data_IF_057822244036
#
_entry.id   IF_057822244036
#
_cell.length_a   1.000
_cell.length_b   1.000
_cell.length_c   1.000
_cell.angle_alpha   90.00
_cell.angle_beta   90.00
_cell.angle_gamma   90.00
#
_symmetry.space_group_name_H-M   'P 1'
#
loop_
_entity.id
_entity.type
_entity.pdbx_description
1 polymer ?
#
# COMPACT_ATOMS: atom_id res chain seq x y z
N UNK A 1 10.54 15.22 -57.51
CA UNK A 1 10.94 13.60 -57.05
C UNK A 1 11.61 13.82 -56.30
N UNK A 2 12.69 14.44 -56.13
CA UNK A 2 13.77 14.20 -54.84
C UNK A 2 13.13 14.66 -53.86
N UNK A 3 13.04 15.91 -53.66
CA UNK A 3 12.60 16.93 -52.49
C UNK A 3 10.90 16.20 -51.82
N UNK A 4 10.54 15.59 -52.92
CA UNK A 4 9.26 15.01 -51.71
C UNK A 4 9.62 13.92 -51.59
N UNK A 5 10.45 13.22 -51.85
CA UNK A 5 11.01 11.80 -51.29
C UNK A 5 11.59 12.05 -50.20
N UNK A 6 12.28 13.03 -49.74
CA UNK A 6 13.09 13.50 -48.45
C UNK A 6 11.94 13.92 -47.82
N UNK A 7 11.07 14.66 -47.68
CA UNK A 7 9.96 14.88 -47.05
C UNK A 7 8.84 13.95 -46.38
N UNK A 8 8.62 12.70 -47.19
CA UNK A 8 7.80 12.00 -46.96
C UNK A 8 8.91 10.92 -45.74
N UNK A 9 10.22 10.24 -46.05
CA UNK A 9 11.00 9.89 -45.21
C UNK A 9 11.18 10.52 -44.13
N UNK A 10 11.28 12.01 -43.62
CA UNK A 10 11.08 12.72 -42.47
C UNK A 10 9.87 12.90 -41.21
N UNK A 11 8.53 12.72 -42.53
CA UNK A 11 7.49 12.34 -41.83
C UNK A 11 7.62 11.01 -41.39
N UNK A 12 7.79 10.09 -42.07
CA UNK A 12 7.57 8.64 -41.83
C UNK A 12 8.82 8.48 -40.18
N UNK A 13 10.08 9.03 -40.24
CA UNK A 13 10.80 8.95 -39.17
C UNK A 13 10.00 9.91 -37.67
N UNK A 14 9.52 11.15 -38.28
CA UNK A 14 8.64 11.23 -36.86
C UNK A 14 7.08 11.02 -36.48
N UNK A 15 6.75 10.21 -37.51
CA UNK A 15 5.73 9.43 -36.81
C UNK A 15 6.41 8.07 -36.39
N UNK A 16 7.43 7.58 -36.96
CA UNK A 16 8.02 6.51 -35.86
C UNK A 16 8.83 7.07 -34.54
N UNK A 17 8.32 8.08 -34.09
CA UNK A 17 8.70 9.21 -32.97
C UNK A 17 7.82 8.44 -31.68
N UNK A 18 8.77 7.77 -31.28
CA UNK A 18 8.32 6.90 -29.48
C UNK A 18 7.97 6.12 -29.18
N UNK A 19 6.99 5.29 -30.31
CA UNK A 19 6.40 4.14 -29.43
C UNK A 19 7.27 2.92 -30.20
N UNK A 20 8.19 3.14 -31.25
CA UNK A 20 8.66 2.13 -31.79
C UNK A 20 9.98 1.52 -30.49
N UNK A 21 10.64 2.09 -29.96
CA UNK A 21 11.10 1.97 -28.90
C UNK A 21 10.67 2.28 -27.48
N UNK A 22 9.37 1.25 -26.98
CA UNK A 22 9.69 1.18 -25.78
C UNK A 22 10.64 0.51 -25.01
N UNK A 23 11.48 1.37 -24.55
CA UNK A 23 12.10 0.46 -23.42
C UNK A 23 11.59 -0.46 -22.40
N UNK A 24 11.65 -1.47 -22.60
CA UNK A 24 11.55 -2.36 -21.38
C UNK A 24 12.46 -1.78 -20.43
N UNK A 25 11.74 -0.90 -19.43
CA UNK A 25 12.13 -0.54 -18.08
C UNK A 25 12.07 -1.76 -17.73
N UNK A 26 13.85 -2.03 -17.48
CA UNK A 26 14.22 -2.92 -17.02
C UNK A 26 14.07 -2.21 -15.51
N UNK A 27 12.96 -3.09 -14.52
CA UNK A 27 12.57 -1.91 -13.43
C UNK A 27 12.20 -3.42 -12.42
N UNK A 28 12.80 -3.52 -11.17
CA UNK A 28 11.79 -4.23 -10.36
C UNK A 28 10.76 -3.87 -9.08
N UNK A 29 10.19 -4.73 -8.51
CA UNK A 29 9.69 -4.55 -7.11
C UNK A 29 9.80 -5.30 -6.38
N UNK A 30 9.78 -4.46 -4.80
CA UNK A 30 10.82 -5.04 -3.75
C UNK A 30 9.27 -4.42 -2.83
N UNK A 31 8.55 -5.82 -2.60
CA UNK A 31 7.38 -4.95 -1.86
C UNK A 31 8.25 -5.89 0.09
N UNK A 32 7.72 -4.81 0.93
CA UNK A 32 8.09 -5.00 2.40
C UNK A 32 6.45 -4.62 2.67
N UNK A 33 5.67 -5.97 3.19
CA UNK A 33 4.24 -6.29 3.58
C UNK A 33 3.91 -6.59 4.94
N UNK A 34 3.37 -5.69 6.03
CA UNK A 34 3.07 -5.35 7.50
C UNK A 34 2.08 -5.53 7.46
N UNK A 35 1.64 -6.39 8.28
CA UNK A 35 0.35 -6.68 8.92
C UNK A 35 0.09 -7.62 10.09
N UNK A 36 -0.83 -7.03 11.27
CA UNK A 36 -1.23 -7.95 12.65
C UNK A 36 -2.67 -7.66 13.07
N UNK A 37 -2.93 -8.64 13.38
CA UNK A 37 -4.62 -8.73 13.55
C UNK A 37 -4.38 -8.60 15.77
N UNK A 38 -3.07 -8.85 15.96
CA UNK A 38 -3.05 -8.28 17.01
C UNK A 38 -3.86 -9.56 18.35
N UNK A 39 -4.37 -10.81 18.02
CA UNK A 39 -4.78 -11.50 18.50
C UNK A 39 -4.38 -11.77 19.75
N UNK A 40 -2.96 -12.18 19.69
CA UNK A 40 -1.64 -12.59 20.49
C UNK A 40 -1.55 -11.30 21.45
N UNK A 41 -2.64 -10.41 21.76
CA UNK A 41 -2.22 -9.32 22.67
C UNK A 41 -3.27 -8.80 23.67
N UNK A 42 -3.19 -7.59 24.26
CA UNK A 42 -4.11 -7.04 25.00
C UNK A 42 -4.13 -5.74 24.43
N UNK A 43 -3.97 -6.18 22.78
CA UNK A 43 -4.76 -4.88 22.12
C UNK A 43 -5.78 -5.36 21.21
N UNK A 44 -6.79 -4.61 20.87
CA UNK A 44 -8.03 -4.64 20.65
C UNK A 44 -7.92 -5.33 18.60
N UNK A 45 -8.29 -6.99 18.79
CA UNK A 45 -8.59 -7.59 17.42
C UNK A 45 -8.46 -6.50 15.79
N UNK A 46 -7.88 -6.75 15.54
CA UNK A 46 -8.27 -6.60 14.00
C UNK A 46 -8.25 -7.61 12.89
N UNK A 47 -9.40 -7.93 11.92
CA UNK A 47 -9.87 -9.04 11.45
C UNK A 47 -9.28 -8.90 10.00
N UNK A 48 -9.43 -7.46 9.42
CA UNK A 48 -9.42 -6.90 8.13
C UNK A 48 -7.73 -7.66 7.41
N UNK A 49 -7.30 -7.30 8.63
CA UNK A 49 -5.40 -7.00 8.16
C UNK A 49 -4.79 -7.62 6.99
N UNK A 50 -4.65 -8.89 7.75
CA UNK A 50 -3.81 -10.18 7.22
C UNK A 50 -4.52 -10.42 6.02
N UNK A 51 -5.95 -10.21 5.23
CA UNK A 51 -6.08 -10.67 4.58
C UNK A 51 -5.95 -9.30 3.57
N UNK A 52 -6.54 -8.16 3.66
CA UNK A 52 -5.63 -6.98 3.39
C UNK A 52 -4.37 -7.37 2.52
N UNK A 53 -3.15 -7.78 3.34
CA UNK A 53 -1.98 -7.87 3.06
C UNK A 53 -1.53 -8.90 2.05
N UNK A 54 -2.38 -10.46 2.64
CA UNK A 54 -2.08 -11.48 1.57
C UNK A 54 -2.37 -11.03 0.59
N UNK A 55 -3.34 -10.30 0.29
CA UNK A 55 -3.83 -9.91 -1.16
C UNK A 55 -3.60 -9.07 -2.09
N UNK A 56 -2.79 -8.28 -1.11
CA UNK A 56 -2.26 -7.27 -2.01
C UNK A 56 -0.73 -7.70 -2.56
N UNK A 57 -0.04 -8.42 -1.85
CA UNK A 57 0.91 -9.45 -2.10
C UNK A 57 0.68 -10.14 -3.61
N UNK A 58 -0.44 -11.03 -3.33
CA UNK A 58 -1.17 -12.23 -4.52
C UNK A 58 -0.99 -11.27 -5.55
N UNK A 59 -1.77 -10.41 -5.59
CA UNK A 59 -2.19 -9.06 -6.65
C UNK A 59 -0.97 -8.78 -7.25
N UNK A 60 -0.05 -7.92 -6.83
CA UNK A 60 1.34 -7.64 -6.86
C UNK A 60 2.33 -8.90 -7.35
N UNK A 61 2.10 -9.80 -7.40
CA UNK A 61 3.05 -11.02 -7.59
C UNK A 61 2.69 -11.51 -8.57
N UNK A 62 1.33 -11.50 -9.06
CA UNK A 62 0.40 -11.77 -9.95
C UNK A 62 0.83 -10.91 -11.47
N UNK A 63 0.40 -9.97 -11.25
CA UNK A 63 0.76 -8.76 -12.10
C UNK A 63 2.17 -8.76 -12.69
N UNK A 64 3.72 -8.71 -11.60
CA UNK A 64 4.56 -8.71 -11.96
C UNK A 64 5.19 -9.94 -12.86
N UNK A 65 4.54 -11.50 -12.19
CA UNK A 65 4.26 -12.10 -13.40
C UNK A 65 4.01 -12.22 -14.59
N UNK A 66 3.11 -12.07 -14.55
CA UNK A 66 2.49 -11.42 -16.15
C UNK A 66 3.22 -10.86 -17.21
N UNK A 67 4.12 -9.72 -16.31
CA UNK A 67 4.82 -8.79 -17.10
C UNK A 67 5.76 -8.85 -17.02
N UNK A 68 6.67 -9.86 -16.54
CA UNK A 68 7.77 -10.78 -16.41
C UNK A 68 9.20 -9.59 -15.75
N UNK A 69 8.23 -8.96 -14.76
CA UNK A 69 8.86 -7.77 -13.67
C UNK A 69 9.72 -8.80 -12.68
N UNK A 70 11.27 -8.50 -12.17
CA UNK A 70 11.34 -9.34 -11.34
C UNK A 70 10.91 -8.43 -9.44
N UNK A 71 10.49 -9.42 -9.17
CA UNK A 71 9.86 -9.25 -7.80
C UNK A 71 10.51 -9.91 -6.31
N UNK A 72 10.18 -9.10 -5.34
CA UNK A 72 11.15 -9.65 -4.23
C UNK A 72 10.13 -9.12 -3.55
N UNK A 73 9.40 -9.74 -2.23
CA UNK A 73 8.85 -10.13 -0.67
C UNK A 73 9.18 -10.40 0.24
N UNK A 74 9.18 -8.99 1.01
CA UNK A 74 9.39 -9.58 2.90
C UNK A 74 7.68 -9.40 3.69
N UNK A 75 7.60 -10.03 4.22
CA UNK A 75 6.19 -10.38 4.58
C UNK A 75 6.25 -10.52 6.11
N UNK A 76 5.51 -9.56 7.00
CA UNK A 76 5.69 -9.71 8.28
C UNK A 76 4.26 -9.92 8.74
N UNK A 77 4.07 -10.38 9.55
CA UNK A 77 3.08 -10.98 9.73
C UNK A 77 2.72 -11.26 11.38
N UNK A 78 1.62 -10.66 12.15
CA UNK A 78 1.25 -11.70 13.32
C UNK A 78 0.23 -11.94 13.31
N UNK A 79 -0.18 -13.17 13.26
CA UNK A 79 -1.31 -14.20 12.66
C UNK A 79 -1.54 -15.09 13.90
N UNK A 80 -2.75 -14.64 14.53
CA UNK A 80 -3.78 -15.64 15.59
C UNK A 80 -3.27 -15.54 17.06
N UNK A 81 -3.58 -16.58 18.01
CA UNK A 81 -3.39 -16.12 19.33
C UNK A 81 -2.35 -16.87 19.75
N UNK A 82 -1.43 -17.38 19.03
CA UNK A 82 0.00 -17.20 19.67
C UNK A 82 1.19 -16.41 20.19
N UNK A 83 1.79 -16.52 21.12
CA UNK A 83 2.54 -15.42 22.02
C UNK A 83 3.51 -16.76 22.41
N UNK A 84 4.15 -17.25 22.00
CA UNK A 84 5.46 -17.83 22.59
C UNK A 84 6.96 -17.46 22.03
N UNK A 85 7.70 -17.92 22.77
CA UNK A 85 8.97 -17.52 22.52
C UNK A 85 9.37 -18.42 20.80
N UNK A 86 8.90 -19.06 20.47
CA UNK A 86 9.23 -19.91 18.99
C UNK A 86 8.45 -18.43 17.82
N UNK A 87 7.19 -18.17 18.39
CA UNK A 87 6.62 -17.32 17.53
C UNK A 87 7.09 -15.60 17.28
N UNK A 88 7.89 -15.29 19.02
CA UNK A 88 7.97 -13.67 18.68
C UNK A 88 9.55 -13.78 18.69
N UNK A 89 10.12 -15.09 18.36
CA UNK A 89 11.81 -14.65 17.76
C UNK A 89 11.85 -15.02 16.09
N UNK A 90 10.65 -15.23 15.62
CA UNK A 90 10.58 -15.63 14.06
C UNK A 90 11.20 -13.99 14.01
N UNK A 91 12.11 -14.58 12.49
CA UNK A 91 12.74 -13.61 11.63
C UNK A 91 11.64 -12.21 11.73
N UNK A 92 10.81 -12.85 10.53
CA UNK A 92 9.49 -12.55 10.13
C UNK A 92 8.16 -12.01 11.40
N UNK A 93 8.01 -12.02 12.75
CA UNK A 93 7.65 -11.42 13.50
C UNK A 93 7.40 -9.58 13.53
N UNK A 94 6.72 -9.67 13.02
CA UNK A 94 6.48 -7.92 12.91
C UNK A 94 6.99 -6.48 14.02
N UNK A 95 8.21 -7.51 15.06
CA UNK A 95 8.53 -6.58 15.66
C UNK A 95 9.25 -5.27 15.52
N UNK A 96 9.32 -4.35 16.12
CA UNK A 96 10.19 -2.83 15.91
C UNK A 96 11.44 -3.50 15.10
N UNK A 97 12.30 -4.26 16.38
CA UNK A 97 13.40 -4.56 15.65
C UNK A 97 13.67 -5.43 14.19
N UNK A 98 12.73 -6.17 13.76
CA UNK A 98 12.64 -6.73 12.85
C UNK A 98 12.05 -5.67 11.61
N UNK A 99 11.27 -5.17 11.57
CA UNK A 99 10.69 -4.18 10.76
C UNK A 99 12.06 -3.05 10.39
N UNK A 100 12.48 -2.69 11.05
CA UNK A 100 14.09 -1.41 11.27
C UNK A 100 14.87 -2.28 10.37
N UNK A 101 15.17 -3.52 10.63
CA UNK A 101 15.52 -5.00 10.06
C UNK A 101 15.47 -5.06 8.39
N UNK A 102 14.23 -4.67 8.06
CA UNK A 102 13.31 -4.88 6.66
C UNK A 102 13.76 -3.80 6.37
N UNK A 103 13.78 -2.62 6.97
CA UNK A 103 13.62 -1.44 6.31
C UNK A 103 15.70 -1.23 5.57
N UNK A 104 16.67 -1.77 6.27
CA UNK A 104 17.34 -1.77 6.08
C UNK A 104 17.97 -2.49 5.30
N UNK A 105 17.52 -4.05 5.12
CA UNK A 105 17.75 -4.82 4.53
C UNK A 105 16.90 -3.91 2.79
N UNK A 106 15.76 -3.20 2.76
CA UNK A 106 15.37 -2.81 1.08
C UNK A 106 16.69 -1.92 0.85
N UNK A 107 17.22 -0.85 1.76
CA UNK A 107 18.41 -0.06 1.24
C UNK A 107 19.53 -0.79 0.38
N UNK A 108 20.00 -2.53 0.88
CA UNK A 108 20.98 -2.77 0.49
C UNK A 108 20.53 -3.67 -0.96
N UNK A 109 19.13 -4.34 -1.11
CA UNK A 109 18.61 -4.47 -2.32
C UNK A 109 18.74 -3.80 -3.48
N UNK A 110 18.04 -2.41 -2.99
CA UNK A 110 17.32 -1.70 -3.83
C UNK A 110 18.22 -1.32 -5.27
N UNK A 111 17.72 -0.60 -6.30
CA UNK A 111 18.78 0.04 -7.51
C UNK A 111 18.05 0.72 -7.55
N UNK A 112 18.78 1.71 -8.69
CA UNK A 112 18.33 2.92 -9.05
C UNK A 112 16.47 3.10 -9.81
N UNK A 113 16.31 2.09 -10.24
CA UNK A 113 15.26 1.91 -11.41
C UNK A 113 14.01 1.03 -10.36
N UNK A 114 14.62 0.41 -9.20
CA UNK A 114 13.50 -0.03 -8.25
C UNK A 114 12.28 0.54 -7.91
N UNK A 115 11.03 0.29 -7.99
CA UNK A 115 10.08 0.61 -7.20
C UNK A 115 10.11 -0.55 -5.82
N UNK A 116 10.08 0.50 -4.88
CA UNK A 116 9.96 -0.43 -2.93
C UNK A 116 8.67 0.18 -2.55
N UNK A 117 8.31 -0.93 -2.57
CA UNK A 117 6.36 -0.92 -2.06
C UNK A 117 6.46 -1.42 -0.65
N UNK A 118 6.25 -0.08 0.02
CA UNK A 118 6.00 -0.48 1.82
C UNK A 118 4.38 -0.52 2.25
N UNK A 119 3.74 -1.49 2.21
CA UNK A 119 2.48 -1.90 2.93
C UNK A 119 2.42 -1.65 4.63
N UNK A 120 1.68 -1.33 4.97
CA UNK A 120 1.30 -1.26 6.60
C UNK A 120 -0.13 -1.60 6.44
N UNK A 121 -0.64 -2.56 7.42
CA UNK A 121 -2.22 -2.80 7.79
C UNK A 121 -2.02 -3.35 9.18
N UNK A 122 -2.91 -1.92 10.27
CA UNK A 122 -2.65 -2.28 11.75
C UNK A 122 -3.25 -1.24 12.38
N UNK A 123 -2.92 -0.91 13.36
CA UNK A 123 -2.88 -0.02 14.53
C UNK A 123 -1.87 1.05 14.37
N UNK A 124 -2.51 2.47 14.34
CA UNK A 124 -1.42 3.67 14.80
C UNK A 124 -1.80 4.43 16.09
N UNK A 125 -0.74 4.74 16.53
CA UNK A 125 -1.03 6.09 17.35
C UNK A 125 -1.41 6.99 16.96
N UNK A 126 -1.89 7.88 17.52
CA UNK A 126 -2.61 9.29 16.88
C UNK A 126 -2.08 10.25 16.17
N UNK A 127 -0.42 10.02 16.61
CA UNK A 127 0.66 10.56 15.77
C UNK A 127 1.19 10.23 14.79
N UNK A 128 0.23 8.86 14.15
CA UNK A 128 1.08 7.96 12.78
C UNK A 128 1.86 7.47 12.98
N UNK A 129 2.46 7.20 14.65
CA UNK A 129 3.42 5.80 14.91
C UNK A 129 1.96 4.53 14.59
N UNK A 130 3.07 3.64 13.84
CA UNK A 130 2.54 2.07 13.85
C UNK A 130 2.94 1.60 14.55
N UNK A 131 1.79 0.49 15.02
CA UNK A 131 1.81 -0.33 16.21
C UNK A 131 2.63 -1.44 16.00
N UNK A 132 3.78 -1.91 16.34
CA UNK A 132 4.15 -3.35 15.92
C UNK A 132 3.86 -4.46 17.34
N UNK A 133 4.14 -5.37 16.65
CA UNK A 133 4.34 -6.40 17.54
C UNK A 133 5.22 -6.58 18.83
N UNK A 134 4.50 -7.02 20.45
CA UNK A 134 5.18 -7.10 21.48
C UNK A 134 6.07 -7.98 21.39
N UNK A 135 7.25 -8.11 21.69
CA UNK A 135 8.34 -9.50 22.03
C UNK A 135 7.99 -9.83 22.97
N UNK A 136 7.55 -9.48 24.53
CA UNK A 136 7.56 -9.16 25.68
C UNK A 136 6.90 -10.59 26.14
N UNK A 137 7.49 -11.61 26.69
CA UNK A 137 7.14 -12.91 27.11
C UNK A 137 7.16 -13.03 28.32
N UNK A 138 7.16 -11.62 29.01
CA UNK A 138 6.68 -12.02 30.36
C UNK A 138 5.16 -12.87 30.73
N UNK A 139 4.38 -12.14 30.28
CA UNK A 139 2.66 -13.09 30.28
C UNK A 139 3.11 -14.28 29.34
N UNK A 140 2.51 -15.58 30.21
CA UNK A 140 1.63 -16.59 29.70
C UNK A 140 1.15 -16.69 28.89
N UNK A 141 0.32 -16.07 28.60
CA UNK A 141 -0.95 -16.08 28.01
C UNK A 141 -1.69 -15.05 26.70
N UNK A 142 -0.66 -13.79 26.68
CA UNK A 142 -0.47 -13.04 25.74
C UNK A 142 0.11 -12.50 25.65
N UNK A 143 0.73 -11.04 24.87
CA UNK A 143 1.59 -10.03 24.43
C UNK A 143 0.90 -8.70 25.60
N UNK A 144 1.75 -8.58 26.30
CA UNK A 144 1.39 -6.87 27.12
C UNK A 144 2.10 -5.77 25.95
N UNK A 145 1.15 -5.01 25.54
CA UNK A 145 1.54 -4.11 24.73
C UNK A 145 0.97 -2.13 25.41
N UNK A 146 0.23 -2.87 26.71
CA UNK A 146 0.19 -1.58 27.27
C UNK A 146 0.98 -1.32 28.64
N UNK A 147 1.71 0.01 28.87
CA UNK A 147 2.13 0.10 30.21
C UNK A 147 1.78 0.21 31.27
N UNK A 148 1.89 0.03 32.32
CA UNK A 148 1.37 -0.07 34.01
C UNK A 148 0.54 1.84 33.91
N UNK A 149 0.85 2.64 33.21
CA UNK A 149 -0.05 3.88 32.86
C UNK A 149 -1.45 3.77 32.09
N UNK A 150 -1.33 2.73 31.42
CA UNK A 150 -1.88 2.49 30.01
C UNK A 150 -2.03 2.88 28.54
N UNK A 151 -0.59 3.61 28.71
CA UNK A 151 -0.18 3.62 27.14
C UNK A 151 0.72 2.62 26.69
N UNK A 152 0.54 2.55 25.40
CA UNK A 152 1.45 1.63 24.66
C UNK A 152 2.77 2.03 24.92
N UNK A 153 3.75 0.61 25.27
CA UNK A 153 4.94 0.47 25.60
C UNK A 153 5.62 1.47 24.11
N UNK A 154 6.31 2.43 24.18
CA UNK A 154 7.51 2.93 22.82
C UNK A 154 7.78 1.93 22.23
N UNK A 155 8.32 0.96 22.65
CA UNK A 155 9.43 -0.08 22.41
C UNK A 155 8.62 -1.04 20.88
N UNK A 156 7.17 -0.82 21.09
CA UNK A 156 5.79 -1.07 20.17
C UNK A 156 5.68 -0.32 18.68
N UNK A 157 6.27 1.05 19.39
CA UNK A 157 5.97 2.38 18.35
C UNK A 157 6.74 2.77 17.15
N UNK A 158 6.87 2.49 15.93
CA UNK A 158 7.63 2.75 14.65
C UNK A 158 6.82 4.48 14.43
N UNK A 159 7.79 5.55 14.96
CA UNK A 159 7.31 6.97 14.47
C UNK A 159 7.60 7.31 12.56
N UNK A 160 6.95 7.76 12.26
CA UNK A 160 6.60 8.28 11.22
C UNK A 160 8.71 8.96 10.89
N UNK A 161 8.91 9.52 11.60
CA UNK A 161 10.29 10.36 11.46
C UNK A 161 11.21 9.30 11.49
N UNK A 162 11.29 8.26 11.76
CA UNK A 162 11.92 6.77 12.22
C UNK A 162 11.78 5.86 10.60
N UNK A 163 10.69 5.95 9.94
CA UNK A 163 10.12 5.61 8.77
C UNK A 163 10.68 6.13 7.95
N UNK A 164 10.84 7.82 7.81
CA UNK A 164 11.54 8.49 6.73
C UNK A 164 12.98 8.45 6.95
N UNK A 165 13.47 8.12 8.44
CA UNK A 165 14.91 8.25 8.37
C UNK A 165 16.01 7.12 7.50
N UNK A 166 14.91 5.99 8.21
CA UNK A 166 15.21 4.36 7.41
C UNK A 166 15.39 4.41 6.11
N UNK A 167 14.79 5.28 5.37
CA UNK A 167 14.59 5.18 3.77
C UNK A 167 15.68 6.34 3.08
N UNK A 168 16.23 7.06 3.60
CA UNK A 168 16.95 8.13 3.05
C UNK A 168 18.18 7.19 2.37
N UNK A 169 18.30 6.03 2.43
CA UNK A 169 19.73 5.08 1.73
C UNK A 169 18.77 4.30 0.62
N UNK A 170 17.86 4.17 0.77
CA UNK A 170 16.80 3.55 0.02
C UNK A 170 16.94 3.93 -1.75
N UNK A 171 17.66 3.22 -2.60
CA UNK A 171 17.47 3.72 -3.87
C UNK A 171 16.31 3.50 -4.86
N UNK A 172 16.15 4.34 -6.19
CA UNK A 172 15.16 4.06 -6.74
C UNK A 172 13.91 4.95 -6.41
N UNK A 173 12.08 4.80 -6.49
CA UNK A 173 11.18 4.78 -5.82
C UNK A 173 10.53 4.14 -5.06
N UNK A 174 10.12 5.13 -3.61
CA UNK A 174 9.60 4.49 -2.67
C UNK A 174 8.24 4.99 -2.18
N UNK A 175 7.12 3.61 -2.49
CA UNK A 175 5.73 3.97 -2.40
C UNK A 175 5.40 3.59 -0.82
N UNK A 176 4.91 4.09 0.02
CA UNK A 176 4.38 4.18 1.55
C UNK A 176 2.78 3.99 1.07
N UNK A 177 2.51 2.84 1.54
CA UNK A 177 0.97 2.32 1.40
C UNK A 177 0.00 1.96 2.64
N UNK A 178 -0.33 2.82 3.36
CA UNK A 178 -1.51 2.78 4.85
C UNK A 178 -2.51 2.69 4.95
N UNK A 179 -2.56 1.81 5.52
CA UNK A 179 -4.07 1.24 6.17
C UNK A 179 -4.44 0.95 7.65
N UNK A 180 -4.39 2.51 8.32
CA UNK A 180 -4.43 2.65 9.71
C UNK A 180 -5.03 4.01 9.85
N UNK A 181 -5.55 3.77 11.23
CA UNK A 181 -6.36 5.08 11.62
C UNK A 181 -4.91 6.14 11.43
N UNK A 182 -5.22 7.46 11.40
CA UNK A 182 -4.39 8.44 12.07
C UNK A 182 -3.65 8.59 10.67
N UNK A 183 -3.25 7.97 9.23
CA UNK A 183 -2.27 7.19 8.53
C UNK A 183 -2.10 8.81 7.72
N UNK A 184 -2.54 10.12 7.55
CA UNK A 184 -2.67 10.96 7.11
C UNK A 184 -1.42 11.37 7.80
N UNK A 185 -1.01 11.20 9.01
CA UNK A 185 -0.04 12.09 10.02
C UNK A 185 1.95 11.59 8.78
N UNK A 186 1.58 10.33 8.14
CA UNK A 186 2.65 10.64 6.92
C UNK A 186 2.55 11.52 5.29
N UNK A 187 1.28 11.91 5.97
CA UNK A 187 1.04 13.04 4.57
C UNK A 187 2.43 14.35 4.88
N UNK A 188 2.71 14.79 4.02
CA UNK A 188 3.63 15.65 3.85
C UNK A 188 3.08 16.81 2.97
N UNK A 189 2.67 17.79 3.23
CA UNK A 189 2.16 18.87 2.36
C UNK A 189 3.27 18.55 1.37
N UNK A 190 2.93 18.80 0.03
CA UNK A 190 4.00 19.04 -0.99
C UNK A 190 3.33 19.99 -2.33
N UNK A 191 4.67 20.59 -3.27
CA UNK A 191 3.97 20.88 -4.26
C UNK A 191 3.07 19.58 -5.17
N UNK A 192 3.23 18.22 -4.80
CA UNK A 192 2.67 16.93 -5.58
C UNK A 192 1.61 16.56 -4.31
N UNK A 193 0.73 17.61 -3.59
CA UNK A 193 -0.06 16.93 -2.45
C UNK A 193 -1.21 17.24 -2.97
N UNK A 194 -2.47 16.04 -3.27
CA UNK A 194 -4.00 15.85 -3.51
C UNK A 194 -4.85 15.70 -2.01
N UNK A 195 -4.55 16.60 -1.91
CA UNK A 195 -5.61 16.70 -0.19
C UNK A 195 -6.98 17.56 -0.67
N UNK A 196 -7.77 17.70 -1.82
CA UNK A 196 -8.44 18.85 -2.30
C UNK A 196 -9.35 17.53 -3.16
N UNK A 197 -11.18 17.69 -3.17
CA UNK A 197 -11.34 17.75 -4.26
C UNK A 197 -11.61 18.20 -5.49
N UNK A 198 -10.73 19.28 -5.51
CA UNK A 198 -10.27 20.28 -6.79
C UNK A 198 -8.98 19.90 -6.96
N UNK A 199 -8.19 19.23 -7.63
CA UNK A 199 -6.99 19.38 -8.27
C UNK A 199 -6.60 21.04 -8.77
N UNK A 200 -5.93 21.74 -8.47
CA UNK A 200 -5.41 22.98 -9.00
C UNK A 200 -3.93 23.37 -9.59
N UNK A 201 -3.95 22.75 -10.96
CA UNK A 201 -2.79 23.14 -11.72
C UNK A 201 -1.62 23.50 -11.09
N UNK A 202 -2.72 25.03 -11.68
CA UNK A 202 -1.73 26.80 -11.40
C UNK A 202 -1.35 26.76 -9.91
N UNK A 203 -1.96 26.34 -8.51
CA UNK A 203 -1.46 26.20 -7.00
C UNK A 203 0.07 25.20 -7.54
N UNK A 204 -0.74 24.05 -7.85
CA UNK A 204 0.44 22.77 -8.12
C UNK A 204 1.58 23.60 -8.25
N UNK A 205 1.45 24.23 -9.83
CA UNK A 205 2.89 24.78 -10.13
C UNK A 205 3.63 25.68 -9.72
N UNK A 206 2.78 26.94 -9.22
CA UNK A 206 3.08 28.05 -7.91
C UNK A 206 4.26 27.11 -7.02
N UNK A 207 3.67 26.52 -6.55
CA UNK A 207 3.96 25.20 -5.18
C UNK A 207 5.13 25.18 -5.58
N UNK A 208 5.68 24.28 -6.85
CA UNK A 208 6.77 23.25 -7.51
C UNK A 208 7.64 24.44 -7.07
N UNK A 209 7.25 25.27 -8.62
CA UNK A 209 8.69 26.81 -8.62
C UNK A 209 8.99 27.50 -7.54
N UNK A 210 8.10 27.51 -5.80
CA UNK A 210 8.13 28.53 -5.26
C UNK A 210 9.31 27.43 -3.96
N UNK A 211 9.44 26.43 -4.10
CA UNK A 211 9.51 25.36 -2.81
C UNK A 211 11.12 25.26 -3.47
N UNK A 212 11.29 25.16 -4.49
CA UNK A 212 12.66 24.00 -5.22
C UNK A 212 13.43 23.39 -4.69
N UNK A 213 11.68 22.05 -4.25
CA UNK A 213 11.87 21.20 -3.64
C UNK A 213 12.33 20.11 -4.91
N UNK A 214 13.54 19.58 -4.33
CA UNK A 214 13.57 17.94 -4.34
C UNK A 214 12.79 17.37 -4.78
N UNK A 215 12.69 17.05 -6.01
CA UNK A 215 11.59 15.32 -6.20
C UNK A 215 12.19 14.68 -4.76
N UNK A 216 11.44 14.35 -3.64
CA UNK A 216 11.79 13.08 -2.97
C UNK A 216 10.99 11.94 -3.81
N UNK A 217 11.64 10.68 -3.67
CA UNK A 217 11.30 9.32 -4.62
C UNK A 217 10.45 9.20 -3.69
N UNK A 218 9.90 9.37 -2.49
CA UNK A 218 8.91 8.89 -1.80
C UNK A 218 7.29 9.26 -1.70
N UNK A 219 6.44 8.46 -2.51
CA UNK A 219 4.72 8.45 -2.71
C UNK A 219 5.01 7.89 -1.46
N UNK A 220 3.07 8.51 -0.94
CA UNK A 220 2.62 8.05 -0.10
C UNK A 220 1.05 8.03 -0.22
N UNK A 221 0.20 6.82 -0.02
CA UNK A 221 -1.04 6.83 -0.40
C UNK A 221 -1.44 5.86 1.17
N UNK A 222 -2.43 7.01 1.59
CA UNK A 222 -2.74 6.80 3.01
C UNK A 222 -4.54 6.51 3.12
N UNK A 223 -4.86 5.80 3.93
CA UNK A 223 -6.03 5.82 4.08
C UNK A 223 -7.57 6.80 4.84
N UNK A 224 -6.62 7.42 5.42
CA UNK A 224 -7.23 8.21 6.04
C UNK A 224 -6.39 9.73 6.29
N UNK A 225 -6.79 11.19 6.83
CA UNK A 225 -6.78 12.38 7.08
C UNK A 225 -5.86 11.91 8.30
N UNK A 226 -5.11 13.16 8.96
CA UNK A 226 -3.73 13.03 9.54
C UNK A 226 -4.92 13.27 11.62
N UNK A 227 -6.06 13.19 11.54
CA UNK A 227 -7.12 13.39 12.88
C UNK A 227 -8.33 11.94 12.37
N UNK A 228 -8.15 11.79 11.38
CA UNK A 228 -9.52 10.62 10.98
C UNK A 228 -9.06 8.95 10.97
N UNK A 229 -9.93 8.12 11.24
CA UNK A 229 -9.79 6.84 11.64
C UNK A 229 -10.03 6.02 10.36
N UNK A 230 -9.45 4.88 10.25
CA UNK A 230 -9.44 3.90 9.35
C UNK A 230 -10.72 2.84 9.51
N UNK A 231 -11.70 2.31 9.09
CA UNK A 231 -12.80 1.61 9.24
C UNK A 231 -12.75 0.35 8.01
N UNK A 232 -13.51 -0.77 8.64
CA UNK A 232 -13.76 -2.13 7.62
C UNK A 232 -15.17 -2.17 8.09
N UNK A 233 -15.71 -2.90 7.01
CA UNK A 233 -17.20 -3.25 6.97
C UNK A 233 -17.34 -4.45 8.40
N UNK A 234 -18.88 -3.79 8.67
CA UNK A 234 -19.39 -4.37 10.26
C UNK A 234 -19.66 -5.79 9.77
N UNK A 235 -18.77 -6.71 9.36
CA UNK A 235 -19.46 -8.09 9.10
C UNK A 235 -18.93 -9.31 9.78
N UNK A 236 -19.28 -9.70 10.98
CA UNK A 236 -19.33 -10.97 11.78
C UNK A 236 -19.00 -12.17 11.20
N UNK A 237 -18.60 -13.43 11.16
CA UNK A 237 -18.84 -14.38 10.85
C UNK A 237 -18.77 -14.72 8.80
N UNK A 238 -16.96 -15.51 9.08
CA UNK A 238 -17.17 -16.10 7.91
C UNK A 238 -17.02 -15.61 6.40
N UNK A 239 -16.82 -14.39 6.29
CA UNK A 239 -16.86 -13.11 5.16
C UNK A 239 -14.92 -13.07 5.16
N UNK A 240 -14.29 -12.94 3.90
CA UNK A 240 -13.52 -12.01 3.82
C UNK A 240 -13.10 -10.48 4.17
N UNK A 241 -12.68 -9.83 5.32
CA UNK A 241 -12.98 -8.90 5.37
C UNK A 241 -11.70 -7.74 4.55
N UNK A 242 -11.77 -6.98 4.51
CA UNK A 242 -10.97 -5.67 4.34
C UNK A 242 -11.38 -4.81 4.89
N UNK A 243 -10.11 -3.75 5.18
CA UNK A 243 -10.33 -2.24 5.25
C UNK A 243 -10.85 -1.70 4.09
N UNK A 244 -12.12 -0.72 3.88
CA UNK A 244 -12.52 -0.05 2.92
C UNK A 244 -11.46 0.39 2.06
N UNK A 245 -10.39 1.13 2.58
CA UNK A 245 -9.08 1.43 1.40
C UNK A 245 -8.47 0.50 0.65
N UNK A 246 -7.82 -0.50 1.56
CA UNK A 246 -7.28 -1.92 0.89
C UNK A 246 -8.31 -2.08 -0.32
N UNK A 247 -9.67 -2.96 -0.23
CA UNK A 247 -10.33 -3.33 -1.34
C UNK A 247 -10.52 -2.47 -1.95
N UNK A 248 -10.79 -1.36 -1.94
CA UNK A 248 -10.43 -0.36 -3.25
C UNK A 248 -8.90 -0.05 -4.34
N UNK A 249 -8.21 -0.29 -3.86
CA UNK A 249 -7.06 -0.29 -3.72
C UNK A 249 -6.67 -1.69 -4.69
N UNK A 250 -7.22 -2.83 -4.03
CA UNK A 250 -7.08 -4.14 -5.00
C UNK A 250 -7.81 -4.08 -6.27
N UNK A 251 -9.49 -3.38 -6.05
CA UNK A 251 -9.90 -3.76 -7.24
C UNK A 251 -9.27 -3.13 -8.35
N UNK A 252 -8.53 -2.10 -7.57
CA UNK A 252 -8.46 -0.90 -8.63
C UNK A 252 -7.40 -1.37 -9.59
N UNK A 253 -6.17 -2.49 -8.81
CA UNK A 253 -5.16 -3.13 -9.42
C UNK A 253 -5.75 -4.59 -10.28
N UNK A 254 -7.04 -4.22 -10.28
CA UNK A 254 -8.09 -5.25 -10.48
C UNK A 254 -8.05 -7.13 -10.31
N UNK A 255 -7.64 -6.71 -8.77
CA UNK A 255 -8.38 -7.73 -8.10
C UNK A 255 -9.82 -7.89 -8.14
N UNK A 256 -10.26 -9.17 -8.45
CA UNK A 256 -11.77 -10.08 -8.06
C UNK A 256 -12.00 -10.69 -7.01
N UNK A 257 -12.91 -10.99 -6.16
CA UNK A 257 -12.72 -11.97 -5.56
C UNK A 257 -13.60 -13.41 -6.96
N UNK A 258 -13.06 -14.26 -7.18
CA UNK A 258 -12.82 -14.73 -8.12
C UNK A 258 -14.15 -15.13 -8.21
N UNK A 259 -14.20 -15.91 -9.57
CA UNK A 259 -15.68 -17.13 -10.09
C UNK A 259 -15.61 -18.35 -9.09
N UNK A 260 -16.51 -17.92 -7.81
CA UNK A 260 -16.81 -18.56 -6.59
C UNK A 260 -17.86 -18.46 -5.57
N UNK A 261 -18.06 -17.21 -5.76
CA UNK A 261 -18.78 -16.32 -5.04
C UNK A 261 -20.31 -17.05 -4.79
N UNK A 262 -20.63 -18.00 -4.96
CA UNK A 262 -21.69 -18.87 -4.82
C UNK A 262 -21.43 -19.02 -3.38
N UNK A 263 -22.66 -18.72 -2.68
CA UNK A 263 -23.17 -19.35 -1.07
C UNK A 263 -23.26 -20.93 -1.53
N UNK A 264 -22.13 -21.29 -0.90
CA UNK A 264 -22.30 -23.19 -0.67
C UNK A 264 -23.09 -22.64 0.63
N UNK A 265 -24.14 -23.40 0.67
CA UNK A 265 -24.87 -23.48 1.78
C UNK A 265 -24.19 -24.93 2.75
N UNK A 266 -23.58 -25.39 2.17
CA UNK A 266 -22.73 -26.85 2.63
C UNK A 266 -21.40 -26.31 3.26
N UNK A 267 -21.04 -26.50 4.34
CA UNK A 267 -20.18 -26.22 5.46
C UNK A 267 -18.62 -26.48 4.51
N UNK A 268 -18.61 -27.29 3.45
CA UNK A 268 -18.04 -28.52 3.77
C UNK A 268 -16.29 -28.43 2.49
N UNK A 269 -16.78 -27.56 1.37
CA UNK A 269 -15.99 -27.38 0.21
C UNK A 269 -15.52 -25.96 -0.16
N UNK A 270 -15.09 -25.39 0.71
CA UNK A 270 -14.59 -23.80 0.81
C UNK A 270 -12.98 -24.10 0.04
N UNK A 271 -12.53 -23.86 -1.31
CA UNK A 271 -11.37 -24.02 -1.66
C UNK A 271 -10.43 -22.99 -1.23
N UNK A 272 -10.12 -22.86 -0.40
CA UNK A 272 -9.17 -22.35 0.77
C UNK A 272 -7.86 -22.48 -0.19
N UNK A 273 -6.89 -21.66 -0.82
CA UNK A 273 -5.70 -21.90 -1.08
C UNK A 273 -4.77 -22.42 -0.26
N UNK A 274 -3.62 -22.77 -0.53
CA UNK A 274 -2.51 -23.28 0.45
C UNK A 274 -2.40 -22.21 1.82
N UNK A 275 -2.68 -20.58 1.12
CA UNK A 275 -2.19 -19.79 1.88
C UNK A 275 -3.48 -19.27 2.13
N UNK A 276 -4.23 -19.43 2.62
CA UNK A 276 -6.35 -18.79 2.72
C UNK A 276 -6.38 -18.19 1.74
N UNK A 277 -6.48 -17.38 0.89
CA UNK A 277 -6.50 -17.07 0.02
C UNK A 277 -7.61 -16.90 -1.01
N UNK A 278 -8.31 -16.15 -1.94
CA UNK A 278 -9.38 -16.50 -3.11
C UNK A 278 -10.11 -16.02 -3.69
N UNK A 279 -8.85 -14.87 -4.18
CA UNK A 279 -9.14 -13.79 -4.94
C UNK A 279 -8.46 -14.48 -6.16
N UNK A 280 -8.56 -13.70 -7.47
CA UNK A 280 -7.57 -13.91 -9.03
C UNK A 280 -7.64 -12.60 -9.28
N UNK A 281 -6.63 -11.92 -10.33
CA UNK A 281 -7.09 -11.01 -11.25
C UNK A 281 -7.72 -10.98 -12.14
N UNK A 282 -8.26 -10.59 -12.51
CA UNK A 282 -9.23 -10.41 -13.37
C UNK A 282 -8.67 -10.02 -15.01
N UNK A 283 -9.36 -11.04 -15.70
CA UNK A 283 -8.57 -10.63 -16.87
C UNK A 283 -8.97 -9.77 -17.95
N UNK A 284 -7.64 -9.00 -18.16
CA UNK A 284 -7.64 -7.31 -18.95
C UNK A 284 -6.70 -6.67 -18.30
N UNK A 285 -6.79 -5.08 -19.16
CA UNK A 285 -6.43 -4.28 -17.97
C UNK A 285 -7.55 -3.63 -16.66
N UNK A 286 -6.74 -3.80 -15.99
CA UNK A 286 -7.48 -3.33 -14.86
C UNK A 286 -8.04 -2.00 -14.13
N UNK A 287 -9.14 -1.88 -13.37
CA UNK A 287 -10.10 -0.91 -13.96
C UNK A 287 -8.76 0.56 -13.32
N UNK A 288 -8.11 1.12 -12.58
CA UNK A 288 -7.50 1.78 -12.57
C UNK A 288 -6.96 2.57 -14.03
N UNK A 289 -6.38 1.51 -14.71
CA UNK A 289 -5.95 2.05 -15.44
C UNK A 289 -6.08 2.87 -16.58
N UNK A 290 -5.28 3.84 -16.79
CA UNK A 290 -5.53 5.51 -18.08
C UNK A 290 -4.50 4.78 -19.19
N UNK A 291 -5.45 4.58 -20.05
CA UNK A 291 -4.57 4.07 -21.30
C UNK A 291 -3.27 2.92 -21.25
N UNK A 292 -3.94 1.97 -20.91
CA UNK A 292 -3.31 0.82 -20.15
C UNK A 292 -1.87 0.94 -19.06
N UNK A 293 -1.63 2.48 -18.14
CA UNK A 293 -1.07 2.53 -17.24
C UNK A 293 -1.48 2.52 -16.18
N UNK A 294 -1.44 1.97 -14.94
CA UNK A 294 -1.85 1.62 -13.82
C UNK A 294 -0.27 2.51 -13.29
N UNK A 295 -0.63 3.91 -12.82
CA UNK A 295 0.10 5.03 -11.99
C UNK A 295 -0.58 5.13 -11.01
N UNK A 296 0.09 6.07 -9.93
CA UNK A 296 -0.09 6.30 -8.62
C UNK A 296 -1.63 7.28 -8.43
N UNK A 297 -1.11 8.45 -9.46
CA UNK A 297 -2.44 9.19 -9.71
C UNK A 297 -3.82 8.32 -10.02
N UNK A 298 -3.63 7.46 -11.18
CA UNK A 298 -4.89 6.74 -11.60
C UNK A 298 -5.29 6.11 -10.47
N UNK A 299 -4.56 5.46 -9.30
CA UNK A 299 -5.45 4.33 -8.41
C UNK A 299 -5.77 5.03 -7.22
N UNK A 300 -4.95 6.55 -6.99
CA UNK A 300 -5.52 7.09 -6.25
C UNK A 300 -7.16 7.33 -6.27
N UNK A 301 -7.25 8.01 -7.57
CA UNK A 301 -8.05 8.90 -8.24
C UNK A 301 -9.64 7.42 -8.19
N UNK A 302 -9.33 5.91 -8.57
CA UNK A 302 -10.00 4.86 -7.99
C UNK A 302 -10.19 4.85 -7.13
N UNK A 303 -9.32 4.83 -5.85
CA UNK A 303 -9.56 4.78 -4.70
C UNK A 303 -10.68 5.70 -3.90
N UNK A 304 -10.40 6.68 -4.45
CA UNK A 304 -11.53 7.80 -4.07
C UNK A 304 -12.71 7.79 -4.30
N UNK A 305 -12.69 7.30 -5.96
CA UNK A 305 -14.06 6.89 -6.43
C UNK A 305 -14.52 5.86 -5.93
N UNK A 306 -14.39 4.78 -6.06
CA UNK A 306 -14.66 3.37 -5.55
C UNK A 306 -15.01 2.92 -3.94
N UNK A 307 -14.30 3.68 -3.48
CA UNK A 307 -13.90 3.05 -1.37
C UNK A 307 -15.68 3.28 -1.20
N UNK A 308 -16.26 2.34 -0.51
CA UNK A 308 -17.60 2.01 -0.07
C UNK A 308 -17.57 2.54 1.06
N UNK A 309 -17.01 3.93 1.64
CA UNK A 309 -17.26 4.74 2.70
C UNK A 309 -17.32 6.24 2.27
N UNK A 310 -18.21 7.07 2.99
CA UNK A 310 -18.15 8.52 2.59
C UNK A 310 -16.56 8.77 3.02
N UNK A 311 -16.36 10.02 2.10
CA UNK A 311 -15.06 10.92 1.84
C UNK A 311 -15.16 11.98 2.98
N UNK A 312 -16.33 12.68 3.17
CA UNK A 312 -16.20 13.98 4.16
C UNK A 312 -17.89 13.31 5.27
N UNK A 313 -17.70 14.14 6.50
CA UNK A 313 -18.44 13.99 7.24
C UNK A 313 -20.09 15.02 6.78
N UNK A 314 -20.36 14.45 6.13
CA UNK A 314 -21.87 15.58 6.02
C UNK A 314 -22.65 14.73 7.23
N UNK A 315 -23.34 16.23 8.00
CA UNK A 315 -24.69 16.03 9.06
C UNK A 315 -24.97 14.79 8.99
N UNK A 316 -24.82 13.58 8.33
CA UNK A 316 -25.65 12.17 8.22
C UNK A 316 -24.33 10.83 8.62
N UNK A 317 -23.16 10.98 8.10
CA UNK A 317 -22.55 10.26 8.31
C UNK A 317 -21.13 10.45 9.48
N UNK A 318 -21.42 10.12 10.18
CA UNK A 318 -20.11 10.12 11.34
C UNK A 318 -19.37 9.43 10.93
N UNK A 319 -19.41 8.33 10.12
CA UNK A 319 -17.89 7.53 9.59
C UNK A 319 -17.48 7.37 7.85
N UNK A 320 -16.21 8.54 7.90
CA UNK A 320 -15.50 9.08 6.73
C UNK A 320 -14.34 8.50 6.50
N UNK A 321 -13.82 8.10 5.70
CA UNK A 321 -12.29 7.88 4.79
C UNK A 321 -11.99 8.91 3.84
N UNK A 322 -10.66 9.66 3.98
CA UNK A 322 -10.56 10.46 2.78
C UNK A 322 -9.20 10.13 2.33
N UNK A 323 -8.96 9.42 1.61
CA UNK A 323 -7.84 8.72 1.18
C UNK A 323 -6.33 10.04 0.62
N UNK A 324 -5.89 10.20 1.09
CA UNK A 324 -4.29 11.59 0.94
C UNK A 324 -3.50 11.09 -0.12
N UNK A 325 -2.55 11.33 -0.94
CA UNK A 325 -1.58 11.27 -1.37
C UNK A 325 -0.62 12.71 -1.70
N UNK A 326 0.77 12.31 -1.17
CA UNK A 326 1.64 13.07 -1.63
C UNK A 326 3.33 12.35 -2.22
N UNK A 327 4.06 13.70 -2.70
CA UNK A 327 5.15 12.93 -2.92
C UNK A 327 5.26 12.66 -4.79
N UNK A 328 6.54 13.36 -4.74
CA UNK A 328 7.00 12.68 -6.23
C UNK A 328 6.41 13.49 -7.62
N UNK A 329 6.49 12.90 -8.49
CA UNK A 329 5.65 13.08 -9.69
C UNK A 329 4.91 12.28 -9.51
N UNK A 330 3.67 13.00 -9.93
CA UNK A 330 2.12 12.32 -9.67
C UNK A 330 2.19 11.27 -10.71
N UNK A 331 3.12 11.33 -11.84
CA UNK A 331 3.22 10.10 -13.20
C UNK A 331 3.87 8.94 -12.77
N UNK A 332 4.00 8.75 -11.39
CA UNK A 332 4.79 7.18 -10.99
C UNK A 332 3.99 6.07 -11.50
N UNK A 333 4.85 5.58 -12.26
CA UNK A 333 3.98 3.81 -13.27
C UNK A 333 4.61 3.32 -12.50
N UNK A 334 3.47 2.26 -11.90
CA UNK A 334 3.20 0.79 -11.18
C UNK A 334 3.19 -0.10 -12.30
N UNK A 335 2.85 -0.23 -13.28
CA UNK A 335 2.74 -1.27 -14.19
C UNK A 335 1.79 -0.26 -15.19
N UNK A 336 2.16 -1.62 -16.53
CA UNK A 336 1.69 -1.61 -17.85
C UNK A 336 1.03 -2.54 -18.31
N UNK A 337 -0.03 -2.66 -18.90
CA UNK A 337 -0.97 -3.47 -19.89
C UNK A 337 -1.09 -3.58 -21.44
#
# INVERSE_FOLDING_TARGET
MKRYFILVVLSLFLLAGCELLSPNYDYEINLLNIALDYQNTDISSLYGTLNDSKELEKTIRLICSEQEINYTNFSYHQEGIKHDSATVNDLNYPSKTNILSALEKLSTISHDNSINIIYYSGHANQNGSWLLATTDTLSTEYGTSFSSNGLVNEEQLLSVDEIYNSLVEVKGKVVIIVDSCYSGNFYKDSAYSLSDEKFNFIDAYNKFISTNEETNDIYILVATEKDNKSYEPSSLYNSRIHGYFTKALLEGLGWCDGEKGVLSTTIDEYYIDEDGIQGELSNGVPPAAKNNIVSIDSLVSYIKSNQEIAQNSNNYDVYHQYPQVSGGRFDLVLFRY
#
